data_IF_743570990153
#
_entry.id   IF_743570990153
#
_cell.length_a   1.000
_cell.length_b   1.000
_cell.length_c   1.000
_cell.angle_alpha   90.00
_cell.angle_beta   90.00
_cell.angle_gamma   90.00
#
_symmetry.space_group_name_H-M   'P 1'
#
loop_
_entity.id
_entity.type
_entity.pdbx_description
1 polymer ?
#
# COMPACT_ATOMS: atom_id res chain seq x y z
N UNK A 1 14.84 -8.96 7.66
CA UNK A 1 14.09 -8.17 6.04
C UNK A 1 13.81 -7.15 5.83
N UNK A 2 14.56 -6.67 4.63
CA UNK A 2 14.65 -4.83 4.49
C UNK A 2 13.63 -5.37 2.91
N UNK A 3 12.35 -4.31 3.08
CA UNK A 3 11.30 -4.11 2.08
C UNK A 3 11.98 -3.00 1.65
N UNK A 4 11.56 -2.54 0.41
CA UNK A 4 11.82 -1.55 -0.68
C UNK A 4 10.47 -1.28 -1.72
N UNK A 5 10.24 0.36 -1.51
CA UNK A 5 8.83 0.56 -1.72
C UNK A 5 9.10 1.91 -2.24
N UNK A 6 8.30 2.67 -3.35
CA UNK A 6 8.86 3.79 -3.63
C UNK A 6 7.61 4.60 -4.18
N UNK A 7 7.67 5.84 -3.78
CA UNK A 7 6.84 6.88 -4.03
C UNK A 7 6.61 6.98 -5.52
N UNK A 8 6.03 6.54 -6.50
CA UNK A 8 5.77 6.73 -7.71
C UNK A 8 5.08 7.84 -8.36
N UNK A 9 6.10 8.96 -9.11
CA UNK A 9 5.69 10.14 -9.85
C UNK A 9 5.15 9.82 -10.57
N UNK A 10 5.50 9.64 -11.69
CA UNK A 10 4.73 9.71 -12.73
C UNK A 10 5.68 8.34 -13.87
N UNK A 11 4.98 8.22 -14.80
CA UNK A 11 5.04 7.01 -16.03
C UNK A 11 4.76 7.26 -17.27
N UNK A 12 6.00 8.33 -17.75
CA UNK A 12 5.64 8.98 -19.24
C UNK A 12 5.34 8.14 -20.32
N UNK A 13 5.62 6.63 -20.03
CA UNK A 13 5.54 5.72 -21.48
C UNK A 13 4.06 5.30 -21.42
N UNK A 14 3.38 5.30 -20.27
CA UNK A 14 1.80 5.02 -19.96
C UNK A 14 1.00 6.16 -19.87
N UNK A 15 1.65 7.45 -20.01
CA UNK A 15 1.31 8.55 -19.81
C UNK A 15 0.77 8.96 -18.32
N UNK A 16 0.91 7.91 -17.45
CA UNK A 16 0.55 8.37 -15.78
C UNK A 16 1.34 9.73 -14.89
N UNK A 17 0.44 10.07 -14.64
CA UNK A 17 1.05 11.07 -13.58
C UNK A 17 0.22 10.90 -12.39
N UNK A 18 1.04 10.42 -11.16
CA UNK A 18 0.34 10.26 -9.84
C UNK A 18 0.23 11.20 -9.33
N UNK A 19 0.93 12.88 -9.27
CA UNK A 19 0.28 13.91 -8.88
C UNK A 19 -1.04 14.62 -8.97
N UNK A 20 -1.43 13.66 -10.39
CA UNK A 20 -2.75 14.61 -10.92
C UNK A 20 -3.76 13.51 -10.87
N UNK A 21 -3.40 11.89 -10.81
CA UNK A 21 -4.60 10.88 -10.31
C UNK A 21 -5.79 11.70 -9.62
N UNK A 22 -6.66 10.76 -10.01
CA UNK A 22 -7.93 10.94 -9.19
C UNK A 22 -7.86 10.04 -7.83
N UNK A 23 -8.80 10.24 -7.31
CA UNK A 23 -9.06 9.15 -6.34
C UNK A 23 -9.61 8.25 -6.68
N UNK A 24 -11.08 8.03 -7.59
CA UNK A 24 -11.28 7.30 -8.22
C UNK A 24 -10.19 6.46 -9.18
N UNK A 25 -9.27 6.99 -9.75
CA UNK A 25 -8.75 6.02 -10.67
C UNK A 25 -7.88 5.44 -10.06
N UNK A 26 -7.57 5.80 -8.62
CA UNK A 26 -5.99 4.79 -7.72
C UNK A 26 -7.72 4.12 -7.26
N UNK A 27 -8.78 3.68 -6.54
CA UNK A 27 -9.77 2.99 -6.21
C UNK A 27 -9.74 1.86 -7.04
N UNK A 28 -9.94 2.45 -8.66
CA UNK A 28 -10.34 0.95 -9.42
C UNK A 28 -8.94 0.13 -9.41
N UNK A 29 -7.38 0.83 -9.81
CA UNK A 29 -6.26 0.24 -9.99
C UNK A 29 -6.20 -0.70 -8.72
N UNK A 30 -6.67 -0.25 -7.13
CA UNK A 30 -6.62 -0.62 -5.89
C UNK A 30 -7.83 -2.07 -6.00
N UNK A 31 -9.07 -2.01 -6.48
CA UNK A 31 -9.70 -3.48 -7.01
C UNK A 31 -8.85 -3.85 -7.77
N UNK A 32 -8.20 -3.74 -9.29
CA UNK A 32 -7.49 -4.67 -9.96
C UNK A 32 -6.30 -5.39 -8.83
N UNK A 33 -5.63 -5.10 -8.13
CA UNK A 33 -4.19 -5.47 -7.93
C UNK A 33 -4.96 -6.30 -6.89
N UNK A 34 -5.94 -6.19 -5.86
CA UNK A 34 -6.77 -6.92 -4.64
C UNK A 34 -7.42 -7.77 -5.45
N UNK A 35 -7.96 -8.06 -6.92
CA UNK A 35 -8.30 -9.19 -7.20
C UNK A 35 -7.27 -10.03 -7.30
N UNK A 36 -6.18 -9.68 -8.16
CA UNK A 36 -5.09 -10.61 -8.60
C UNK A 36 -4.25 -11.17 -7.16
N UNK A 37 -4.37 -10.53 -6.19
CA UNK A 37 -3.93 -11.26 -4.83
C UNK A 37 -4.69 -12.04 -4.36
N UNK A 38 -5.87 -12.02 -4.77
CA UNK A 38 -7.07 -13.30 -4.04
C UNK A 38 -6.83 -14.24 -5.15
N UNK A 39 -6.48 -13.91 -6.84
CA UNK A 39 -6.34 -15.25 -7.62
C UNK A 39 -4.78 -16.06 -7.03
N UNK A 40 -3.76 -14.98 -6.81
CA UNK A 40 -2.40 -15.88 -6.32
C UNK A 40 -2.38 -16.69 -5.24
N UNK A 41 -3.33 -16.10 -4.49
CA UNK A 41 -3.50 -17.11 -3.22
C UNK A 41 -4.16 -18.00 -3.29
N UNK A 42 -5.25 -18.02 -4.21
CA UNK A 42 -6.00 -19.20 -4.64
C UNK A 42 -5.12 -20.37 -5.82
N UNK A 43 -4.26 -19.77 -6.46
CA UNK A 43 -3.96 -20.01 -7.29
C UNK A 43 -2.26 -20.95 -6.28
N UNK A 44 -1.51 -20.50 -5.39
CA UNK A 44 -0.67 -20.95 -4.21
C UNK A 44 -1.49 -21.90 -3.40
N UNK A 45 -2.94 -21.77 -3.19
CA UNK A 45 -3.34 -22.71 -2.21
C UNK A 45 -3.84 -24.19 -3.32
N UNK A 46 -4.15 -24.02 -4.37
CA UNK A 46 -4.32 -25.14 -5.15
C UNK A 46 -3.23 -25.87 -5.58
N UNK A 47 -2.13 -25.18 -5.83
CA UNK A 47 -0.66 -25.35 -6.38
C UNK A 47 0.36 -25.15 -5.68
N UNK A 48 0.87 -25.75 -4.81
CA UNK A 48 2.10 -24.79 -3.34
C UNK A 48 3.24 -25.41 -4.22
N UNK A 49 3.68 -24.31 -5.26
CA UNK A 49 5.36 -24.60 -6.14
C UNK A 49 5.80 -22.95 -5.57
N UNK A 50 7.20 -22.95 -5.76
CA UNK A 50 7.90 -21.85 -5.61
C UNK A 50 7.26 -20.35 -6.48
N UNK A 51 7.16 -21.31 -8.17
CA UNK A 51 6.55 -20.42 -8.61
C UNK A 51 5.18 -19.20 -8.86
N UNK A 52 4.30 -20.10 -8.08
CA UNK A 52 2.83 -19.67 -7.44
C UNK A 52 3.07 -19.30 -6.21
N UNK A 53 4.13 -19.38 -5.25
CA UNK A 53 4.29 -18.54 -3.98
C UNK A 53 4.88 -17.02 -4.42
N UNK A 54 5.75 -17.17 -5.74
CA UNK A 54 6.23 -15.63 -6.02
C UNK A 54 5.18 -14.74 -6.84
N UNK A 55 4.37 -15.42 -7.14
CA UNK A 55 3.04 -14.78 -7.66
C UNK A 55 2.47 -13.70 -6.36
N UNK A 56 2.11 -14.59 -5.71
CA UNK A 56 1.59 -13.90 -4.02
C UNK A 56 2.17 -13.05 -3.27
N UNK A 57 3.81 -12.83 -3.70
CA UNK A 57 4.38 -12.13 -3.17
C UNK A 57 4.62 -10.93 -3.92
N UNK A 58 4.39 -10.89 -5.37
CA UNK A 58 4.28 -10.12 -6.41
C UNK A 58 2.91 -9.25 -6.24
N UNK A 59 2.03 -9.79 -6.50
CA UNK A 59 0.83 -9.39 -6.22
C UNK A 59 0.57 -8.44 -5.11
N UNK A 60 0.92 -9.11 -3.90
CA UNK A 60 0.80 -8.68 -2.60
C UNK A 60 1.63 -6.96 -2.61
N UNK A 61 2.90 -7.02 -3.30
CA UNK A 61 3.36 -6.17 -3.42
C UNK A 61 3.01 -4.75 -4.00
N UNK A 62 2.55 -5.19 -5.41
CA UNK A 62 1.96 -4.43 -6.18
C UNK A 62 0.53 -3.89 -5.72
N UNK A 63 -0.36 -4.55 -4.73
CA UNK A 63 -1.18 -3.86 -3.70
C UNK A 63 -0.88 -2.61 -3.09
N UNK A 64 0.06 -3.51 -2.36
CA UNK A 64 0.80 -2.55 -1.30
C UNK A 64 1.51 -1.18 -1.85
N UNK A 65 1.47 -0.95 -3.25
CA UNK A 65 2.76 0.03 -4.16
C UNK A 65 1.13 1.00 -4.14
N UNK A 66 -0.12 -0.01 -4.59
CA UNK A 66 -1.46 1.16 -4.73
C UNK A 66 -2.10 1.67 -3.05
N UNK A 67 -1.67 0.66 -2.12
CA UNK A 67 -1.76 1.29 -1.24
C UNK A 67 -0.58 2.65 -0.32
N UNK A 68 0.75 2.81 -0.63
CA UNK A 68 1.96 3.55 -0.16
C UNK A 68 0.93 4.80 -1.25
N UNK A 69 0.15 4.83 -2.86
CA UNK A 69 0.02 6.21 -3.24
C UNK A 69 -1.02 6.13 -2.44
N UNK A 70 -1.85 6.08 -2.24
CA UNK A 70 -2.99 6.14 -1.48
C UNK A 70 -2.71 7.02 -0.29
N UNK A 71 -1.67 6.77 0.52
CA UNK A 71 -1.38 7.29 1.77
C UNK A 71 -0.56 8.83 1.18
N UNK A 72 0.20 8.50 0.43
CA UNK A 72 1.16 9.65 -0.09
C UNK A 72 0.06 10.49 -0.90
N UNK A 73 -0.91 10.67 -1.44
CA UNK A 73 -1.89 11.36 -2.12
C UNK A 73 -2.65 11.92 -0.60
N UNK A 74 -3.07 10.88 0.40
CA UNK A 74 -3.83 11.91 1.25
C UNK A 74 -2.95 12.85 2.55
N UNK A 75 -1.42 12.59 2.34
CA UNK A 75 -0.66 13.30 2.95
C UNK A 75 -0.60 14.49 2.56
N UNK A 76 -0.59 14.59 0.81
CA UNK A 76 -0.67 16.00 0.17
C UNK A 76 -1.69 16.98 0.14
N UNK A 77 -3.15 15.97 0.73
CA UNK A 77 -4.44 16.89 0.82
C UNK A 77 -4.52 17.43 2.00
N UNK A 78 -3.78 16.52 3.00
CA UNK A 78 -3.71 16.84 4.36
C UNK A 78 -3.01 18.53 4.49
N UNK A 79 -1.83 18.60 4.23
CA UNK A 79 -1.13 19.87 3.75
C UNK A 79 -1.79 20.85 3.14
N UNK A 80 -2.88 20.23 2.05
CA UNK A 80 -3.50 21.98 1.83
C UNK A 80 -4.42 22.27 3.15
N UNK A 81 -5.35 21.43 3.76
CA UNK A 81 -5.92 21.51 4.99
C UNK A 81 -4.92 21.91 6.31
N UNK A 82 -3.77 22.15 6.06
CA UNK A 82 -2.86 23.06 7.30
C UNK A 82 -2.69 21.57 8.40
N UNK A 83 -2.75 20.51 7.95
CA UNK A 83 -3.15 19.41 8.74
C UNK A 83 -1.61 18.40 8.40
N UNK A 84 -0.59 19.14 8.62
CA UNK A 84 0.78 17.94 8.07
C UNK A 84 1.09 17.00 8.92
N UNK A 85 0.85 17.22 10.25
CA UNK A 85 0.78 15.33 10.86
C UNK A 85 -0.38 14.56 10.91
N UNK A 86 -1.32 14.79 10.32
CA UNK A 86 -2.64 14.03 10.21
C UNK A 86 -2.30 12.15 9.97
N UNK A 87 -1.29 11.82 8.77
CA UNK A 87 -1.18 10.44 8.59
C UNK A 87 -0.38 9.98 9.79
N UNK A 88 0.80 10.51 10.40
CA UNK A 88 1.56 10.14 11.58
C UNK A 88 0.36 9.89 13.11
N UNK A 89 -0.28 11.11 13.33
CA UNK A 89 -1.20 11.06 13.94
C UNK A 89 -2.60 9.73 13.81
N UNK A 90 -2.98 9.46 12.81
CA UNK A 90 -3.99 8.46 12.35
C UNK A 90 -3.12 7.06 12.63
N UNK A 91 -2.08 7.34 12.32
CA UNK A 91 -0.85 5.77 12.43
C UNK A 91 -0.94 5.93 13.97
N UNK A 92 -0.63 6.31 14.95
CA UNK A 92 -0.83 6.04 15.93
C UNK A 92 -2.01 5.68 16.91
N UNK A 93 -2.95 6.10 16.26
CA UNK A 93 -4.64 6.00 16.67
C UNK A 93 -4.50 4.68 16.25
N UNK A 94 -4.43 4.46 15.36
CA UNK A 94 -4.43 3.24 14.24
C UNK A 94 -3.81 1.67 15.13
N UNK A 95 -2.41 2.18 15.43
CA UNK A 95 -1.61 1.19 16.34
C UNK A 95 -2.35 0.70 17.80
N UNK A 96 -2.93 1.80 18.42
CA UNK A 96 -3.43 2.08 19.92
C UNK A 96 -5.28 1.13 19.66
N UNK A 97 -5.35 0.95 18.81
CA UNK A 97 -6.93 1.07 18.40
C UNK A 97 -6.29 -0.67 18.12
N UNK A 98 -5.60 -1.12 17.52
CA UNK A 98 -5.16 -2.59 17.02
C UNK A 98 -4.88 -3.05 18.89
N UNK A 99 -4.09 -2.44 19.95
CA UNK A 99 -3.66 -3.18 21.16
C UNK A 99 -4.85 -3.06 21.75
N UNK A 100 -5.91 -2.26 21.89
CA UNK A 100 -7.19 -2.18 22.46
C UNK A 100 -8.24 -3.40 22.06
N UNK A 101 -7.75 -4.14 20.76
CA UNK A 101 -8.67 -4.60 19.99
C UNK A 101 -7.90 -6.38 20.52
N UNK A 102 -6.89 -6.55 21.58
CA UNK A 102 -6.25 -7.57 22.12
C UNK A 102 -5.04 -8.05 21.08
N UNK A 103 -4.67 -7.52 19.89
CA UNK A 103 -3.25 -7.82 19.07
C UNK A 103 -2.30 -7.66 19.95
N UNK A 104 -1.48 -8.72 19.71
CA UNK A 104 0.16 -8.89 20.72
C UNK A 104 0.57 -8.80 19.36
N UNK A 105 1.68 -7.57 19.11
CA UNK A 105 2.44 -7.56 17.87
C UNK A 105 3.57 -8.09 17.67
N UNK A 106 4.03 -8.88 17.28
CA UNK A 106 5.44 -9.78 17.32
C UNK A 106 6.66 -8.62 17.06
N UNK A 107 6.16 -7.56 15.39
CA UNK A 107 7.82 -6.87 15.40
C UNK A 107 6.84 -5.41 14.61
N UNK A 108 7.28 -4.40 14.91
CA UNK A 108 6.84 -3.27 14.24
C UNK A 108 7.87 -3.11 12.35
N UNK A 109 6.60 -2.54 11.57
CA UNK A 109 7.38 -2.24 10.24
C UNK A 109 7.53 -0.82 10.08
N UNK A 110 8.67 -0.19 9.69
CA UNK A 110 9.08 1.23 9.77
C UNK A 110 8.92 1.50 8.07
N UNK A 111 8.00 2.77 7.60
CA UNK A 111 8.19 2.69 6.48
C UNK A 111 8.66 4.55 6.36
N UNK A 112 9.78 4.38 5.88
CA UNK A 112 10.31 5.73 6.43
C UNK A 112 10.73 6.45 4.94
N UNK A 113 10.51 7.54 4.77
CA UNK A 113 10.30 8.06 3.15
C UNK A 113 12.01 8.89 3.09
N UNK A 114 13.16 8.62 2.50
CA UNK A 114 14.04 9.55 2.20
C UNK A 114 13.66 10.03 1.29
N UNK A 115 13.79 11.38 1.67
CA UNK A 115 13.66 12.65 0.44
C UNK A 115 15.10 12.72 -0.02
#
# INVERSE_FOLDING_TARGET
MKLMMHILKSNPSLGINNEKITFYEILDKLKEEYIEVVEAVQNYSKQRTLSTLKEVIRETFDLGQVCILMLWKCHRQSITFDEPKLLQDLNIEHKDKLAARGWIFKTGIEIDVKE
#
